data_IF_115860798242
#
_entry.id   IF_115860798242
#
_cell.length_a   1.000
_cell.length_b   1.000
_cell.length_c   1.000
_cell.angle_alpha   90.00
_cell.angle_beta   90.00
_cell.angle_gamma   90.00
#
_symmetry.space_group_name_H-M   'P 1'
#
loop_
_entity.id
_entity.type
_entity.pdbx_description
1 polymer ?
#
# COMPACT_ATOMS: atom_id res chain seq x y z
N UNK A 1 49.19 -12.10 -25.57
CA UNK A 1 47.83 -13.43 -26.57
C UNK A 1 47.01 -12.55 -26.10
N UNK A 2 45.90 -12.69 -27.34
CA UNK A 2 45.01 -12.14 -27.44
C UNK A 2 43.82 -12.27 -26.81
N UNK A 3 42.62 -11.39 -25.75
CA UNK A 3 41.22 -11.31 -25.69
C UNK A 3 40.57 -11.73 -26.87
N UNK A 4 39.21 -12.85 -26.90
CA UNK A 4 38.22 -12.20 -27.78
C UNK A 4 36.86 -11.59 -26.59
N UNK A 5 36.55 -10.92 -27.13
CA UNK A 5 35.08 -9.99 -26.44
C UNK A 5 34.11 -10.94 -27.26
N UNK A 6 33.23 -11.04 -26.51
CA UNK A 6 31.76 -11.66 -27.16
C UNK A 6 30.92 -10.57 -27.06
N UNK A 7 30.59 -9.72 -28.06
CA UNK A 7 28.91 -9.06 -28.23
C UNK A 7 27.91 -10.16 -27.83
N UNK A 8 26.85 -9.76 -27.07
CA UNK A 8 25.40 -10.35 -28.09
C UNK A 8 24.47 -9.26 -28.77
N UNK A 9 23.68 -9.51 -29.33
CA UNK A 9 23.48 -8.42 -30.38
C UNK A 9 21.49 -7.71 -29.61
N UNK A 10 21.73 -6.44 -29.89
CA UNK A 10 19.92 -6.13 -29.98
C UNK A 10 19.37 -6.24 -30.79
N UNK A 11 18.19 -6.93 -30.86
CA UNK A 11 17.10 -7.43 -31.97
C UNK A 11 15.80 -6.38 -31.68
N UNK A 12 15.89 -5.62 -33.06
CA UNK A 12 14.98 -4.58 -33.21
C UNK A 12 13.84 -5.35 -33.58
N UNK A 13 12.59 -4.99 -33.03
CA UNK A 13 11.69 -5.76 -33.57
C UNK A 13 10.69 -4.67 -33.88
N UNK A 14 10.36 -4.55 -35.29
CA UNK A 14 9.56 -3.56 -36.40
C UNK A 14 8.23 -4.28 -36.13
N UNK A 15 7.52 -3.17 -35.59
CA UNK A 15 6.00 -3.53 -35.86
C UNK A 15 5.39 -2.84 -36.87
N UNK A 16 4.83 -3.18 -38.02
CA UNK A 16 4.05 -2.95 -39.41
C UNK A 16 2.96 -2.76 -38.68
N UNK A 17 2.68 -1.47 -39.31
CA UNK A 17 1.40 -0.29 -39.51
C UNK A 17 0.74 -1.01 -40.40
N UNK A 18 -0.26 -1.42 -40.86
CA UNK A 18 -1.31 -1.50 -42.25
C UNK A 18 -2.65 -1.31 -40.98
N UNK A 19 -3.57 -0.23 -41.81
CA UNK A 19 -4.01 0.01 -42.75
C UNK A 19 -5.70 0.37 -43.06
N UNK A 20 -5.82 1.29 -42.56
CA UNK A 20 -7.33 1.83 -42.66
C UNK A 20 -8.21 1.62 -43.74
N UNK A 21 -9.68 1.20 -44.48
CA UNK A 21 -10.61 2.12 -45.65
C UNK A 21 -12.00 2.76 -44.46
N UNK A 22 -12.12 3.63 -44.81
CA UNK A 22 -13.78 3.85 -44.42
C UNK A 22 -14.99 3.56 -45.34
N UNK A 23 -16.35 3.12 -44.50
CA UNK A 23 -17.29 3.46 -45.50
C UNK A 23 -18.41 4.23 -45.14
N UNK A 24 -18.81 5.22 -45.66
CA UNK A 24 -20.19 6.38 -45.62
C UNK A 24 -21.17 5.51 -46.63
N UNK A 25 -22.34 6.33 -46.01
CA UNK A 25 -23.32 6.09 -46.77
C UNK A 25 -24.27 5.52 -47.01
N UNK A 26 -25.52 5.03 -46.37
CA UNK A 26 -26.48 4.92 -46.77
C UNK A 26 -27.81 5.36 -46.20
N UNK A 27 -28.38 6.62 -46.76
CA UNK A 27 -29.24 7.35 -46.54
C UNK A 27 -30.93 6.24 -46.07
N UNK A 28 -32.05 6.95 -45.58
CA UNK A 28 -33.16 7.11 -45.60
C UNK A 28 -34.07 6.75 -46.23
N UNK A 29 -35.92 6.38 -45.65
CA UNK A 29 -36.44 7.08 -45.42
C UNK A 29 -37.42 7.14 -44.33
N UNK A 30 -38.29 8.33 -44.18
CA UNK A 30 -38.98 8.72 -42.89
C UNK A 30 -40.21 7.64 -42.61
N UNK A 31 -40.93 7.60 -41.58
CA UNK A 31 -42.26 7.56 -41.32
C UNK A 31 -43.40 7.16 -41.92
N UNK A 32 -44.59 6.96 -40.88
CA UNK A 32 -45.03 7.57 -39.59
C UNK A 32 -46.13 6.69 -38.73
N UNK A 33 -46.10 7.91 -37.45
CA UNK A 33 -46.75 7.73 -36.45
C UNK A 33 -47.90 7.31 -35.99
N UNK A 34 -48.29 6.13 -35.25
CA UNK A 34 -49.54 6.42 -34.43
C UNK A 34 -50.14 5.94 -32.93
N UNK A 35 -49.97 6.92 -32.12
CA UNK A 35 -50.73 6.12 -30.48
C UNK A 35 -52.20 6.34 -30.33
N UNK A 36 -52.60 5.93 -29.70
CA UNK A 36 -52.86 4.84 -28.19
C UNK A 36 -53.87 4.25 -28.38
N UNK A 37 -54.14 2.94 -27.63
CA UNK A 37 -55.66 2.71 -26.88
C UNK A 37 -55.30 1.98 -25.56
N UNK A 38 -56.04 2.15 -24.32
CA UNK A 38 -56.01 1.90 -22.98
C UNK A 38 -56.70 0.33 -22.74
N UNK A 39 -56.34 -0.32 -22.01
CA UNK A 39 -57.15 -1.16 -21.06
C UNK A 39 -56.04 -2.07 -20.04
N UNK A 40 -56.25 -2.45 -18.90
CA UNK A 40 -56.98 -2.11 -18.16
C UNK A 40 -56.45 -2.86 -17.16
N UNK A 41 -56.78 -2.74 -15.59
CA UNK A 41 -56.64 -3.35 -14.02
C UNK A 41 -56.26 -4.13 -14.00
N UNK A 42 -55.39 -4.78 -13.58
CA UNK A 42 -55.63 -6.05 -12.47
C UNK A 42 -54.82 -6.10 -11.39
N UNK A 43 -55.58 -5.63 -10.45
CA UNK A 43 -54.69 -5.93 -8.79
C UNK A 43 -54.94 -7.48 -9.16
N UNK A 44 -53.60 -8.01 -8.23
CA UNK A 44 -53.31 -9.62 -7.40
C UNK A 44 -52.29 -9.53 -6.72
N UNK A 45 -52.19 -9.79 -5.66
CA UNK A 45 -51.11 -10.30 -4.65
C UNK A 45 -49.95 -10.01 -4.77
N UNK A 46 -49.89 -9.49 -3.33
CA UNK A 46 -48.51 -9.20 -2.80
C UNK A 46 -47.85 -10.92 -2.02
N UNK A 47 -47.05 -10.92 -2.62
CA UNK A 47 -46.36 -12.21 -1.94
C UNK A 47 -46.08 -11.99 -0.69
N UNK A 48 -46.58 -12.42 0.27
CA UNK A 48 -45.73 -13.29 1.79
C UNK A 48 -44.57 -12.62 2.12
N UNK A 49 -44.51 -12.02 2.93
CA UNK A 49 -43.44 -11.50 3.71
C UNK A 49 -43.16 -13.15 4.14
N UNK A 50 -41.82 -13.99 3.29
CA UNK A 50 -41.25 -14.50 4.01
C UNK A 50 -39.70 -14.08 5.20
N UNK A 51 -39.57 -14.29 6.20
CA UNK A 51 -38.40 -13.51 7.20
C UNK A 51 -37.31 -14.30 6.55
N UNK A 52 -36.24 -13.17 6.14
CA UNK A 52 -35.15 -13.27 5.52
C UNK A 52 -34.31 -13.91 6.55
N UNK A 53 -34.06 -15.40 6.26
CA UNK A 53 -33.42 -15.91 7.18
C UNK A 53 -32.20 -15.14 6.91
N UNK A 54 -31.00 -14.83 7.92
CA UNK A 54 -29.91 -14.46 8.41
C UNK A 54 -28.99 -15.51 7.67
N UNK A 55 -28.76 -15.63 6.11
CA UNK A 55 -27.38 -16.44 5.72
C UNK A 55 -26.71 -15.63 6.31
N UNK A 56 -25.86 -16.40 7.30
CA UNK A 56 -24.52 -16.10 7.84
C UNK A 56 -23.49 -16.06 6.68
N UNK A 57 -23.74 -15.04 6.17
CA UNK A 57 -22.36 -14.76 5.11
C UNK A 57 -20.79 -14.61 6.02
N UNK A 58 -20.37 -15.70 5.54
CA UNK A 58 -19.05 -15.45 5.63
C UNK A 58 -18.53 -14.07 5.43
N UNK A 59 -17.93 -13.34 6.66
CA UNK A 59 -17.58 -11.70 5.54
C UNK A 59 -16.68 -12.56 4.57
N UNK A 60 -17.11 -11.43 3.39
CA UNK A 60 -16.60 -11.65 1.85
C UNK A 60 -15.08 -11.60 1.76
N UNK A 61 -14.22 -10.99 2.76
CA UNK A 61 -13.19 -10.80 2.96
C UNK A 61 -11.85 -11.93 3.93
N UNK A 62 -13.02 -13.12 3.97
CA UNK A 62 -12.24 -14.34 5.07
C UNK A 62 -11.47 -14.92 3.80
N UNK A 63 -9.95 -15.12 4.24
CA UNK A 63 -9.13 -16.01 3.26
C UNK A 63 -8.86 -15.66 1.95
N UNK A 64 -9.00 -13.97 1.79
CA UNK A 64 -8.40 -13.46 0.49
C UNK A 64 -6.55 -13.14 0.44
N UNK A 65 -5.84 -12.89 1.85
CA UNK A 65 -4.82 -13.13 2.17
C UNK A 65 -4.64 -14.74 2.58
N UNK A 66 -3.40 -15.04 1.87
CA UNK A 66 -2.67 -16.76 2.21
C UNK A 66 -1.85 -16.17 3.56
N UNK A 67 -1.99 -17.69 4.61
CA UNK A 67 -1.41 -17.45 5.87
C UNK A 67 -0.37 -16.51 5.98
N UNK A 68 -0.03 -16.89 7.33
CA UNK A 68 1.36 -15.96 7.55
C UNK A 68 2.49 -16.65 6.97
N UNK A 69 2.67 -18.07 7.14
CA UNK A 69 3.71 -18.94 7.37
C UNK A 69 4.14 -18.81 5.75
N UNK A 70 3.17 -18.59 4.54
CA UNK A 70 3.40 -18.18 3.47
C UNK A 70 4.00 -16.99 2.85
N UNK A 71 2.92 -15.99 3.80
CA UNK A 71 3.32 -14.90 3.63
C UNK A 71 5.12 -14.25 4.23
N UNK A 72 5.45 -14.65 5.13
CA UNK A 72 6.98 -14.96 5.70
C UNK A 72 7.68 -15.38 4.50
N UNK A 73 7.50 -17.20 4.13
CA UNK A 73 8.14 -17.68 3.26
C UNK A 73 8.21 -17.07 1.88
N UNK A 74 7.05 -16.18 1.01
CA UNK A 74 7.26 -15.36 0.13
C UNK A 74 8.12 -14.27 0.08
N UNK A 75 8.10 -13.56 1.37
CA UNK A 75 8.77 -12.42 1.93
C UNK A 75 10.68 -12.70 2.07
N UNK A 76 10.71 -13.63 2.94
CA UNK A 76 12.15 -14.27 3.16
C UNK A 76 12.50 -14.71 1.69
N UNK A 77 12.03 -15.29 0.79
CA UNK A 77 12.47 -15.92 -0.40
C UNK A 77 12.80 -14.70 -1.39
N UNK A 78 12.10 -13.77 -1.53
CA UNK A 78 12.36 -12.07 -2.19
C UNK A 78 13.25 -11.33 -1.87
N UNK A 79 13.06 -10.78 -0.22
CA UNK A 79 14.30 -9.47 0.34
C UNK A 79 14.54 -10.06 1.32
N UNK A 80 14.37 -11.37 2.14
CA UNK A 80 14.41 -11.70 3.65
C UNK A 80 16.61 -12.35 3.43
N UNK A 81 16.10 -13.79 2.39
CA UNK A 81 17.37 -14.04 2.56
C UNK A 81 17.49 -14.61 3.65
N UNK A 82 18.37 -15.12 3.62
CA UNK A 82 19.35 -15.31 5.54
C UNK A 82 19.11 -14.57 6.64
N UNK A 83 18.91 -13.24 5.90
CA UNK A 83 19.40 -12.10 6.98
C UNK A 83 17.93 -11.85 7.35
N UNK A 84 16.64 -12.53 6.91
CA UNK A 84 15.24 -12.28 7.99
C UNK A 84 14.70 -12.55 9.27
N UNK A 85 14.76 -11.61 10.41
CA UNK A 85 14.73 -11.95 11.79
C UNK A 85 13.44 -11.19 12.07
N UNK A 86 12.71 -12.35 13.17
CA UNK A 86 11.62 -11.79 13.46
C UNK A 86 12.13 -11.02 15.04
N UNK A 87 11.77 -9.52 14.88
CA UNK A 87 11.53 -8.71 15.67
C UNK A 87 10.37 -8.46 16.80
N UNK A 88 10.54 -8.23 18.09
CA UNK A 88 9.52 -7.63 19.06
C UNK A 88 8.57 -6.67 18.32
N UNK A 89 7.00 -7.31 18.38
CA UNK A 89 6.33 -5.87 18.06
C UNK A 89 5.93 -4.74 18.99
N UNK A 90 6.31 -3.88 18.18
CA UNK A 90 5.73 -2.43 19.55
C UNK A 90 4.30 -2.50 19.61
N UNK A 91 3.59 -2.08 20.40
CA UNK A 91 2.06 -1.47 21.05
C UNK A 91 1.91 -0.30 19.95
N UNK A 92 0.22 -0.15 19.51
CA UNK A 92 0.51 1.06 18.30
C UNK A 92 -0.95 1.39 18.89
N UNK A 93 -0.50 2.48 19.41
CA UNK A 93 -1.71 3.53 19.93
C UNK A 93 -2.55 3.49 19.19
N UNK A 94 -2.43 4.29 17.62
CA UNK A 94 -2.93 5.23 17.07
C UNK A 94 -3.12 4.13 15.34
N UNK A 95 -4.39 4.80 14.98
CA UNK A 95 -4.78 4.16 13.58
C UNK A 95 -5.27 2.73 13.30
N UNK A 96 -5.04 2.61 12.12
CA UNK A 96 -6.54 1.56 11.76
C UNK A 96 -5.71 -0.14 12.46
N UNK A 97 -4.57 -0.19 12.79
CA UNK A 97 -4.29 -1.02 13.98
C UNK A 97 -3.90 -0.87 15.08
N UNK A 98 -3.82 0.30 15.61
CA UNK A 98 -3.96 0.41 17.21
C UNK A 98 -4.45 -0.92 18.09
N UNK A 99 -4.22 -1.43 19.00
CA UNK A 99 -4.48 -2.45 19.87
C UNK A 99 -4.19 -3.50 18.96
N UNK A 100 -3.94 -4.16 17.91
CA UNK A 100 -4.10 -5.12 17.21
C UNK A 100 -2.45 -5.74 17.20
N UNK A 101 -2.87 -7.56 17.56
CA UNK A 101 -1.59 -8.22 17.86
C UNK A 101 -1.00 -8.57 16.37
N UNK A 102 0.15 -8.63 16.27
CA UNK A 102 0.78 -8.51 15.02
C UNK A 102 2.22 -9.38 15.20
N UNK A 103 2.48 -9.81 14.29
CA UNK A 103 4.28 -10.44 13.80
C UNK A 103 4.91 -9.53 13.22
N UNK A 104 6.19 -9.13 13.69
CA UNK A 104 7.05 -8.21 12.61
C UNK A 104 8.40 -8.62 12.36
N UNK A 105 8.55 -8.79 11.14
CA UNK A 105 9.85 -9.31 10.65
C UNK A 105 10.84 -8.16 10.00
N UNK A 106 12.22 -7.79 10.12
CA UNK A 106 13.25 -7.19 9.67
C UNK A 106 13.98 -8.35 8.41
N UNK A 107 14.83 -7.03 7.37
CA UNK A 107 15.63 -7.84 6.86
C UNK A 107 16.11 -6.61 6.23
N UNK A 108 17.57 -5.90 6.28
CA UNK A 108 18.11 -5.16 5.92
C UNK A 108 17.15 -3.70 6.08
N UNK A 109 16.53 -3.21 4.92
CA UNK A 109 15.86 -1.76 4.85
C UNK A 109 14.74 -2.41 4.79
N UNK A 110 14.09 -3.27 4.69
CA UNK A 110 12.40 -4.09 4.90
C UNK A 110 12.10 -4.39 6.33
N UNK A 111 10.82 -3.70 6.51
CA UNK A 111 9.97 -4.50 7.33
C UNK A 111 8.83 -5.00 6.88
N UNK A 112 8.52 -5.73 7.98
CA UNK A 112 7.12 -6.83 7.21
C UNK A 112 6.19 -7.40 8.46
N UNK A 113 4.61 -6.70 8.50
CA UNK A 113 4.34 -7.35 9.94
C UNK A 113 2.95 -7.46 9.58
N UNK A 114 3.10 -8.61 10.19
CA UNK A 114 0.95 -9.36 9.80
C UNK A 114 0.24 -9.21 10.79
N UNK A 115 -0.71 -8.60 10.75
CA UNK A 115 -1.58 -8.36 12.33
C UNK A 115 -3.37 -9.93 11.81
N UNK A 116 -3.64 -9.70 13.30
CA UNK A 116 -4.23 -10.86 13.77
C UNK A 116 -4.04 -12.05 13.68
N UNK A 117 -4.89 -12.78 13.62
CA UNK A 117 -4.80 -14.37 13.04
C UNK A 117 -3.78 -15.02 12.52
N UNK A 118 -2.82 -15.60 12.84
CA UNK A 118 -1.39 -15.92 11.87
C UNK A 118 -2.28 -16.45 10.83
N UNK A 119 -3.55 -17.75 10.96
CA UNK A 119 -3.97 -18.66 10.11
C UNK A 119 -4.72 -17.83 9.15
N UNK A 120 -5.49 -16.90 9.53
CA UNK A 120 -6.39 -15.76 8.66
C UNK A 120 -5.62 -14.17 9.05
N UNK A 121 -4.62 -13.99 8.48
CA UNK A 121 -4.46 -12.83 8.87
C UNK A 121 -5.61 -11.28 8.35
N UNK A 122 -5.34 -10.21 9.38
CA UNK A 122 -6.81 -9.22 9.04
C UNK A 122 -6.17 -8.26 8.42
N UNK A 123 -4.85 -8.51 8.43
CA UNK A 123 -3.61 -7.45 7.73
C UNK A 123 -2.35 -7.74 7.42
N UNK A 124 -1.68 -6.99 6.36
CA UNK A 124 -0.75 -6.83 6.07
C UNK A 124 -0.11 -5.87 5.43
N UNK A 125 1.49 -5.48 5.98
CA UNK A 125 2.09 -4.17 6.24
C UNK A 125 3.52 -4.48 5.29
N UNK A 126 3.99 -3.99 4.90
CA UNK A 126 5.47 -4.08 3.98
C UNK A 126 6.09 -2.49 3.65
N UNK A 127 6.89 -2.19 4.56
CA UNK A 127 8.24 -1.09 4.53
C UNK A 127 9.23 -1.31 4.01
N UNK A 128 9.65 0.08 3.32
CA UNK A 128 11.11 -0.09 3.47
C UNK A 128 11.20 1.18 3.61
N UNK A 129 12.60 1.31 4.23
CA UNK A 129 13.48 2.52 4.57
C UNK A 129 14.30 2.83 3.07
N UNK A 130 14.13 4.41 2.77
CA UNK A 130 15.17 4.79 1.28
C UNK A 130 14.78 4.28 0.38
N UNK A 131 14.36 3.45 -0.31
CA UNK A 131 13.79 2.56 -1.34
C UNK A 131 13.74 3.21 -2.55
N UNK A 132 14.08 3.12 -3.44
CA UNK A 132 13.96 3.84 -5.12
C UNK A 132 12.78 2.65 -5.87
N UNK A 133 11.98 3.54 -6.81
CA UNK A 133 10.61 3.42 -7.52
C UNK A 133 10.44 1.85 -7.88
N UNK A 134 11.61 1.54 -7.99
CA UNK A 134 11.78 -0.03 -8.56
C UNK A 134 11.75 -1.28 -7.46
N UNK A 135 12.20 -0.60 -6.74
CA UNK A 135 11.95 -1.75 -4.98
C UNK A 135 10.52 -1.44 -4.78
N UNK A 136 9.91 -0.60 -4.76
CA UNK A 136 8.20 -0.53 -4.49
C UNK A 136 7.54 -0.96 -5.39
N UNK A 137 8.12 -1.22 -6.82
CA UNK A 137 7.13 -2.20 -7.98
C UNK A 137 7.82 -3.34 -7.51
N UNK A 138 8.49 -4.02 -6.96
CA UNK A 138 8.88 -5.27 -6.60
C UNK A 138 7.71 -5.55 -5.36
N UNK A 139 8.01 -4.54 -4.50
CA UNK A 139 7.17 -4.62 -3.33
C UNK A 139 5.63 -4.97 -3.17
N UNK A 140 5.49 -4.29 -4.36
CA UNK A 140 3.79 -3.86 -4.99
C UNK A 140 3.74 -5.25 -5.60
N UNK A 141 4.42 -6.26 -6.20
CA UNK A 141 4.18 -6.87 -7.15
C UNK A 141 4.30 -7.95 -6.22
N UNK A 142 5.10 -7.86 -4.96
CA UNK A 142 4.86 -9.33 -3.55
C UNK A 142 3.77 -9.15 -3.07
N UNK A 143 2.71 -8.35 -2.77
CA UNK A 143 1.65 -7.64 -2.01
C UNK A 143 0.89 -8.19 -2.88
N UNK A 144 0.67 -7.88 -3.88
CA UNK A 144 -0.03 -8.59 -5.61
C UNK A 144 0.13 -9.94 -5.41
N UNK A 145 1.15 -10.60 -5.26
CA UNK A 145 1.19 -12.57 -5.02
C UNK A 145 0.83 -12.83 -3.67
N UNK A 146 0.38 -12.40 -2.79
CA UNK A 146 -0.21 -12.43 -1.71
C UNK A 146 -1.63 -12.90 -1.27
N UNK A 147 -2.29 -12.26 -2.35
CA UNK A 147 -3.76 -12.30 -2.67
C UNK A 147 -3.97 -13.23 -2.96
N UNK A 148 -5.88 -14.10 -3.05
CA UNK A 148 -6.00 -15.11 -3.66
C UNK A 148 -6.93 -14.55 -4.77
N UNK A 149 -7.77 -13.86 -5.11
CA UNK A 149 -8.42 -13.44 -5.83
C UNK A 149 -7.80 -12.34 -7.15
N UNK A 150 -7.90 -12.94 -7.90
CA UNK A 150 -6.81 -12.31 -9.42
C UNK A 150 -7.47 -10.15 -9.27
N UNK A 151 -8.94 -10.39 -9.26
CA UNK A 151 -9.40 -9.12 -9.34
C UNK A 151 -8.34 -7.37 -8.09
N UNK A 152 -8.17 -8.49 -6.75
CA UNK A 152 -7.84 -7.64 -5.78
C UNK A 152 -6.31 -7.55 -6.33
N UNK A 153 -5.29 -8.54 -6.85
CA UNK A 153 -3.90 -8.31 -7.63
C UNK A 153 -3.86 -7.69 -8.43
N UNK A 154 -4.52 -7.17 -9.38
CA UNK A 154 -4.98 -5.91 -10.34
C UNK A 154 -5.14 -4.45 -9.35
N UNK A 155 -5.81 -4.45 -8.13
CA UNK A 155 -6.46 -3.42 -8.17
C UNK A 155 -4.78 -3.12 -7.02
N UNK A 156 -4.01 -4.17 -6.54
CA UNK A 156 -2.87 -3.77 -6.09
C UNK A 156 -1.54 -3.22 -7.17
N UNK A 157 -1.77 -3.46 -8.43
CA UNK A 157 -1.04 -3.15 -9.23
C UNK A 157 -1.54 -1.91 -9.80
N UNK A 158 -2.89 -1.27 -9.54
CA UNK A 158 -3.15 -0.07 -10.26
C UNK A 158 -3.07 0.72 -8.87
N UNK A 159 -2.46 0.64 -7.74
CA UNK A 159 -2.50 2.18 -6.62
C UNK A 159 -0.78 2.94 -7.21
N UNK A 160 -1.18 3.95 -6.83
CA UNK A 160 -0.23 5.07 -7.21
C UNK A 160 0.97 5.15 -6.04
N UNK A 161 2.11 5.02 -6.20
CA UNK A 161 2.99 4.75 -5.51
C UNK A 161 3.93 6.23 -4.50
N UNK A 162 3.36 7.43 -5.05
CA UNK A 162 3.38 8.51 -4.22
C UNK A 162 2.52 8.14 -2.56
N UNK A 163 1.20 8.16 -2.76
CA UNK A 163 -0.05 7.73 -1.68
C UNK A 163 -0.99 7.33 -2.59
N UNK A 164 -2.21 6.44 -2.17
CA UNK A 164 -3.31 6.05 -2.89
C UNK A 164 -3.72 5.05 -1.82
N UNK A 165 -5.25 5.20 -1.90
CA UNK A 165 -5.79 4.32 -0.77
C UNK A 165 -7.46 4.21 -1.32
N UNK A 166 -7.45 2.70 -1.36
CA UNK A 166 -8.58 1.94 -2.21
C UNK A 166 -9.04 0.94 -1.50
N UNK A 167 -10.72 0.99 -1.53
CA UNK A 167 -10.95 -0.18 -1.02
C UNK A 167 -12.39 -1.37 -1.95
N UNK A 168 -12.14 -2.26 -1.63
CA UNK A 168 -13.14 -3.35 -2.28
C UNK A 168 -13.49 -4.51 -1.80
N UNK A 169 -14.63 -4.26 -1.69
CA UNK A 169 -15.36 -5.45 -0.78
C UNK A 169 -14.64 -6.07 0.22
N UNK A 170 -14.82 -5.24 1.48
CA UNK A 170 -14.18 -4.44 2.64
C UNK A 170 -12.66 -5.03 3.17
N UNK A 171 -11.94 -4.96 1.75
CA UNK A 171 -10.25 -4.97 1.59
C UNK A 171 -10.11 -3.64 1.69
N UNK A 172 -9.71 -2.98 2.47
CA UNK A 172 -8.56 -1.55 1.68
C UNK A 172 -6.70 -1.80 1.57
N UNK A 173 -6.80 -1.13 0.84
CA UNK A 173 -5.25 -1.21 -0.28
C UNK A 173 -4.64 0.01 0.17
N UNK A 174 -3.69 0.50 0.42
CA UNK A 174 -3.35 1.85 1.12
C UNK A 174 -1.41 1.46 0.62
N UNK A 175 -1.00 2.95 -0.05
CA UNK A 175 0.34 3.53 -0.01
C UNK A 175 0.62 5.09 0.99
N UNK A 176 1.47 4.49 1.90
CA UNK A 176 1.73 5.55 2.59
C UNK A 176 3.38 5.83 2.83
N UNK A 177 3.57 7.37 1.98
CA UNK A 177 4.72 7.59 2.05
C UNK A 177 5.48 8.14 3.17
N UNK A 178 6.77 7.97 3.09
CA UNK A 178 7.94 8.76 4.28
C UNK A 178 7.31 10.00 4.92
N UNK A 179 6.46 10.66 4.46
CA UNK A 179 6.30 11.86 4.88
C UNK A 179 5.31 12.00 5.43
N UNK A 180 4.14 10.86 5.36
CA UNK A 180 3.14 10.68 6.54
C UNK A 180 3.50 10.41 7.79
N UNK A 181 1.91 11.15 8.82
CA UNK A 181 2.71 10.91 10.13
C UNK A 181 2.60 9.92 10.37
N UNK A 182 2.16 8.59 9.71
CA UNK A 182 2.26 7.33 10.71
C UNK A 182 2.85 6.31 9.30
N UNK A 183 3.88 7.25 8.51
CA UNK A 183 4.53 6.82 7.77
C UNK A 183 6.24 6.32 8.44
N UNK A 184 6.43 6.75 9.45
CA UNK A 184 7.80 6.91 10.58
C UNK A 184 9.07 6.98 9.77
N UNK A 185 9.12 7.52 8.33
CA UNK A 185 10.27 7.80 7.37
C UNK A 185 10.48 6.55 6.63
N UNK A 186 9.45 5.25 6.30
CA UNK A 186 9.34 4.49 5.52
C UNK A 186 8.39 4.86 4.54
N UNK A 187 8.31 3.97 3.22
CA UNK A 187 7.46 3.93 2.26
C UNK A 187 6.43 2.68 2.87
N UNK A 188 5.21 2.42 2.76
CA UNK A 188 4.56 1.41 3.59
C UNK A 188 3.43 0.96 2.21
N UNK A 189 3.40 -0.54 1.84
CA UNK A 189 2.30 -0.72 1.21
C UNK A 189 1.39 -1.59 2.15
N UNK A 190 -0.07 -1.26 2.33
CA UNK A 190 -0.85 -2.19 3.60
C UNK A 190 -2.31 -2.77 2.98
N UNK A 191 -2.31 -3.91 3.12
CA UNK A 191 -3.26 -4.48 2.96
C UNK A 191 -4.21 -5.28 3.91
N UNK A 192 -5.52 -4.84 4.40
CA UNK A 192 -6.34 -5.23 5.34
C UNK A 192 -7.80 -4.99 5.41
N UNK A 193 -8.62 -5.78 6.43
CA UNK A 193 -9.61 -5.85 6.62
C UNK A 193 -9.88 -5.16 7.81
N UNK A 194 -10.37 -4.12 7.95
CA UNK A 194 -11.00 -2.96 8.94
C UNK A 194 -11.91 -4.27 10.13
N UNK A 195 -12.59 -4.69 9.24
CA UNK A 195 -13.74 -5.67 9.90
C UNK A 195 -13.27 -6.83 10.48
N UNK A 196 -12.28 -7.56 10.17
CA UNK A 196 -11.00 -8.26 10.62
C UNK A 196 -10.56 -7.93 11.94
N UNK A 197 -9.83 -6.38 11.63
CA UNK A 197 -9.01 -6.37 12.60
C UNK A 197 -9.67 -5.66 13.78
N UNK A 198 -11.19 -5.18 13.73
CA UNK A 198 -11.68 -4.71 14.51
C UNK A 198 -12.23 -6.16 15.53
N UNK A 199 -12.16 -7.11 15.13
CA UNK A 199 -12.67 -8.70 16.13
C UNK A 199 -11.23 -8.99 16.93
N UNK A 200 -10.45 -8.81 16.04
CA UNK A 200 -8.59 -8.98 16.87
C UNK A 200 -8.36 -8.09 17.84
N UNK A 201 -9.18 -6.78 17.90
CA UNK A 201 -8.49 -5.64 18.77
C UNK A 201 -8.45 -5.84 20.01
N UNK A 202 -7.12 -5.87 20.53
CA UNK A 202 -6.76 -6.14 22.01
C UNK A 202 -7.88 -4.58 23.03
N UNK A 203 -7.79 -5.00 23.69
CA UNK A 203 -8.21 -3.74 24.81
C UNK A 203 -7.35 -2.37 24.98
N UNK A 204 -7.83 -1.58 24.67
CA UNK A 204 -6.45 -0.04 25.05
C UNK A 204 -5.94 -0.43 26.13
N UNK A 205 -4.37 -0.01 26.57
CA UNK A 205 -3.56 -0.09 27.34
C UNK A 205 -4.01 1.02 28.01
N UNK A 206 -4.91 1.69 28.08
CA UNK A 206 -5.32 2.94 28.54
C UNK A 206 -6.52 1.92 29.74
N UNK A 207 -7.39 1.23 29.05
CA UNK A 207 -8.65 0.35 30.06
C UNK A 207 -8.21 -0.43 30.57
N UNK A 208 -7.30 -1.39 30.19
CA UNK A 208 -6.29 -2.54 31.13
C UNK A 208 -5.71 -1.87 32.54
N UNK A 209 -5.06 -0.17 32.46
CA UNK A 209 -4.65 0.27 33.40
C UNK A 209 -5.61 0.49 35.03
N UNK A 210 -7.03 0.66 34.68
CA UNK A 210 -8.38 1.43 35.12
C UNK A 210 -8.48 -0.29 35.66
N UNK A 211 -8.03 -1.42 34.94
CA UNK A 211 -8.97 -2.36 35.76
C UNK A 211 -8.11 -3.20 36.95
N UNK A 212 -6.59 -2.20 36.94
CA UNK A 212 -5.54 -2.67 37.74
C UNK A 212 -5.45 -2.28 39.16
N UNK A 213 -6.40 -1.42 40.09
CA UNK A 213 -6.68 -1.34 41.03
C UNK A 213 -6.68 -2.00 41.99
N UNK A 214 -6.28 -2.66 42.86
CA UNK A 214 -6.56 -3.62 43.77
C UNK A 214 -5.13 -4.79 44.29
N UNK A 215 -3.52 -3.67 44.78
CA UNK A 215 -2.95 -4.37 44.94
C UNK A 215 -1.23 -3.87 45.05
N UNK A 216 -1.16 -3.63 46.60
CA UNK A 216 -0.09 -2.16 47.00
C UNK A 216 1.09 -2.80 46.26
N UNK A 217 2.20 -1.53 46.70
CA UNK A 217 3.66 -2.28 45.76
C UNK A 217 4.86 -2.53 46.65
N UNK A 218 5.41 -2.66 45.68
CA UNK A 218 6.95 -2.80 46.24
C UNK A 218 7.93 -3.44 45.24
N UNK A 219 8.98 -3.12 44.56
CA UNK A 219 10.24 -1.77 44.34
C UNK A 219 10.32 -1.73 43.31
N UNK A 220 10.92 -0.33 43.07
CA UNK A 220 11.94 0.24 42.23
C UNK A 220 12.65 -0.53 41.35
N UNK A 221 13.04 -0.73 39.79
CA UNK A 221 14.16 -0.75 39.70
C UNK A 221 14.45 0.25 38.45
N UNK A 222 15.25 1.05 38.79
CA UNK A 222 15.68 2.27 37.64
C UNK A 222 16.24 1.16 36.44
N UNK A 223 15.30 1.67 35.24
CA UNK A 223 16.10 1.49 33.81
C UNK A 223 16.55 2.78 33.13
N UNK A 224 17.41 3.01 33.18
CA UNK A 224 18.00 4.33 33.10
C UNK A 224 17.56 4.59 31.51
N UNK A 225 16.92 5.96 31.32
CA UNK A 225 16.73 6.04 29.77
C UNK A 225 17.80 6.51 28.88
N UNK A 226 17.48 5.81 28.03
CA UNK A 226 18.35 6.54 26.61
C UNK A 226 17.82 6.77 25.08
N UNK A 227 18.22 7.66 24.61
CA UNK A 227 17.86 8.19 23.34
C UNK A 227 18.13 8.43 22.35
N UNK A 228 16.92 7.89 21.72
CA UNK A 228 17.60 7.93 19.72
C UNK A 228 16.62 9.08 18.88
N UNK A 229 16.16 9.81 20.07
CA UNK A 229 15.81 11.49 18.34
C UNK A 229 17.16 12.10 18.34
N UNK A 230 17.86 12.26 17.37
CA UNK A 230 19.17 12.91 16.93
C UNK A 230 20.51 12.71 16.60
N UNK A 231 20.54 12.35 15.05
CA UNK A 231 21.40 12.61 14.43
C UNK A 231 21.00 12.23 12.85
N UNK A 232 20.49 13.25 12.14
CA UNK A 232 21.27 13.50 10.59
C UNK A 232 20.72 14.43 9.56
N UNK A 233 21.12 16.03 10.31
CA UNK A 233 21.18 17.18 9.37
C UNK A 233 22.66 17.06 9.32
N UNK A 234 22.98 18.11 8.08
CA UNK A 234 24.66 18.39 7.87
C UNK A 234 25.62 17.81 7.26
N UNK A 235 25.76 16.86 5.57
CA UNK A 235 26.56 17.38 4.95
C UNK A 235 26.10 17.90 3.48
N UNK A 236 26.07 18.75 3.19
CA UNK A 236 26.39 19.37 2.05
C UNK A 236 26.69 21.06 2.21
N UNK A 237 27.85 21.53 1.63
CA UNK A 237 28.47 22.48 1.31
C UNK A 237 29.76 22.39 1.94
N UNK A 238 30.40 22.06 0.53
CA UNK A 238 31.84 22.72 1.36
C UNK A 238 32.45 22.66 -0.46
N UNK A 239 32.86 23.39 -1.27
CA UNK A 239 33.33 24.53 -2.44
C UNK A 239 33.11 25.08 -3.16
N UNK A 240 33.55 25.96 -3.25
CA UNK A 240 33.82 27.59 -3.91
C UNK A 240 33.60 28.93 -3.01
N UNK A 241 35.19 29.29 -2.97
CA UNK A 241 36.09 30.33 -3.12
C UNK A 241 35.60 31.48 -3.32
N UNK A 242 35.96 32.13 -2.29
CA UNK A 242 35.88 33.39 -2.13
C UNK A 242 37.33 33.98 -3.35
N UNK A 243 36.83 35.09 -3.88
CA UNK A 243 37.81 36.45 -4.20
C UNK A 243 37.23 37.11 -4.41
N UNK A 244 37.14 38.40 -4.18
CA UNK A 244 36.73 40.07 -4.32
C UNK A 244 37.99 40.88 -4.29
N UNK A 245 37.67 41.84 -4.20
CA UNK A 245 36.85 42.93 -5.01
C UNK A 245 37.45 43.72 -5.86
N UNK A 246 36.22 44.48 -6.37
CA UNK A 246 36.34 46.47 -6.59
C UNK A 246 37.42 46.74 -7.45
N UNK A 247 37.26 47.70 -8.46
CA UNK A 247 37.21 49.03 -8.93
C UNK A 247 36.38 49.42 -9.84
N UNK A 248 35.80 50.76 -9.80
CA UNK A 248 35.57 52.08 -10.42
C UNK A 248 35.17 51.93 -12.21
N UNK A 249 33.80 52.56 -12.74
CA UNK A 249 34.10 53.68 -13.30
C UNK A 249 33.51 53.81 -14.62
N UNK A 250 32.75 53.72 -15.04
CA UNK A 250 31.64 54.52 -16.90
C UNK A 250 32.84 55.82 -16.97
N UNK A 251 33.02 55.44 -18.61
CA UNK A 251 31.95 56.37 -19.58
C UNK A 251 31.94 56.14 -20.65
N UNK A 252 31.04 56.48 -21.38
CA UNK A 252 30.57 56.93 -22.93
C UNK A 252 31.56 56.53 -23.99
N UNK A 253 30.59 56.09 -24.67
CA UNK A 253 30.85 56.10 -26.53
C UNK A 253 31.75 56.97 -27.45
N UNK A 254 31.60 56.53 -28.44
CA UNK A 254 30.76 56.22 -29.84
C UNK A 254 31.49 55.62 -30.94
N UNK A 255 30.58 54.91 -31.90
CA UNK A 255 31.05 55.15 -33.24
C UNK A 255 31.99 54.52 -33.60
N UNK A 256 31.67 53.23 -34.62
CA UNK A 256 32.26 53.81 -36.32
C UNK A 256 31.22 52.01 -36.88
#
# INVERSE_FOLDING_TARGET
>A
MMNPKSAVASGLLTVAVLGGCPNANRTRPDEPSTPPAPQAARTTSAPLSAPAASASRHPETEGRLIDSGLIIETFAKQFGGKDLKQVPSEFIEAGVFRSVRYLSYEAAQFELNIYGDPQHPAGVEIGVYAGKNSTKEEIRRLMAGLLQKAADRELVHGLALGQDKLERAGLTFEITPPTADDGFGGWWISIYDKNALDKVRGPDEAEVKVSGAAGEPAPKAESVASPLKKKMTKRAAKKKSEDAPSKDVAPVSPDL
#
